data_IF_322199897930
#
_entry.id   IF_322199897930
#
_cell.length_a   1.000
_cell.length_b   1.000
_cell.length_c   1.000
_cell.angle_alpha   90.00
_cell.angle_beta   90.00
_cell.angle_gamma   90.00
#
_symmetry.space_group_name_H-M   'P 1'
#
loop_
_entity.id
_entity.type
_entity.pdbx_description
1 polymer ?
#
# COMPACT_ATOMS: atom_id res chain seq x y z
N UNK A 1 18.65 -15.45 -7.25
CA UNK A 1 18.67 -15.07 -5.68
C UNK A 1 17.99 -13.89 -5.28
N UNK A 2 17.40 -13.52 -4.52
CA UNK A 2 16.50 -12.43 -4.44
C UNK A 2 17.68 -11.52 -3.04
N UNK A 3 17.33 -10.30 -4.32
CA UNK A 3 17.99 -8.96 -3.46
C UNK A 3 17.64 -8.39 -1.92
N UNK A 4 16.76 -8.94 -1.51
CA UNK A 4 15.95 -8.37 -0.16
C UNK A 4 15.77 -10.50 0.43
N UNK A 5 17.41 -10.81 0.81
CA UNK A 5 17.41 -11.88 2.22
C UNK A 5 16.90 -10.62 3.36
N UNK A 6 15.63 -10.74 4.06
CA UNK A 6 14.89 -10.51 5.23
C UNK A 6 14.93 -10.94 5.66
N UNK A 7 15.62 -10.73 7.24
CA UNK A 7 15.92 -11.64 8.40
C UNK A 7 14.95 -12.41 8.97
N UNK A 8 13.47 -12.72 8.27
CA UNK A 8 12.62 -13.61 8.41
C UNK A 8 12.39 -14.67 7.83
N UNK A 9 12.77 -15.42 8.23
CA UNK A 9 12.52 -17.20 7.39
C UNK A 9 11.39 -17.15 7.25
N UNK A 10 10.75 -18.23 6.20
CA UNK A 10 9.36 -18.39 5.46
C UNK A 10 9.10 -19.39 6.32
N UNK A 11 9.60 -20.34 7.39
CA UNK A 11 8.99 -21.54 8.05
C UNK A 11 10.21 -21.38 9.45
N UNK A 12 9.44 -21.92 10.37
CA UNK A 12 10.32 -22.31 11.80
C UNK A 12 11.07 -23.21 11.65
N UNK A 13 12.51 -23.54 12.02
CA UNK A 13 13.31 -24.51 12.16
C UNK A 13 12.39 -25.98 12.83
N UNK A 14 11.97 -25.73 13.51
CA UNK A 14 10.72 -26.82 13.82
C UNK A 14 10.00 -27.19 13.09
N UNK A 15 9.22 -26.86 11.83
CA UNK A 15 8.74 -26.99 10.78
C UNK A 15 9.35 -27.86 10.00
N UNK A 16 10.66 -27.29 9.55
CA UNK A 16 11.63 -27.42 8.55
C UNK A 16 11.92 -29.06 9.22
N UNK A 17 12.60 -29.17 10.44
CA UNK A 17 12.68 -30.26 11.00
C UNK A 17 11.53 -31.39 10.69
N UNK A 18 10.46 -31.28 11.12
CA UNK A 18 9.96 -31.79 11.27
C UNK A 18 8.62 -32.00 9.68
N UNK A 19 8.93 -31.30 8.82
CA UNK A 19 8.64 -31.61 7.16
C UNK A 19 9.25 -32.50 7.11
N UNK A 20 10.73 -32.68 7.04
CA UNK A 20 11.10 -33.80 6.66
C UNK A 20 11.07 -35.32 7.36
N UNK A 21 10.29 -35.26 8.51
CA UNK A 21 9.83 -36.82 9.14
C UNK A 21 8.45 -37.12 8.28
N UNK A 22 7.86 -36.67 7.22
CA UNK A 22 6.62 -36.76 6.11
C UNK A 22 7.45 -38.57 5.28
N UNK A 23 8.63 -38.21 5.04
CA UNK A 23 9.30 -38.99 4.20
C UNK A 23 9.66 -40.42 4.92
N UNK A 24 9.52 -40.06 5.84
CA UNK A 24 10.66 -41.52 6.92
C UNK A 24 8.90 -42.26 7.13
N UNK A 25 8.03 -41.84 7.35
CA UNK A 25 6.47 -42.06 7.38
C UNK A 25 6.27 -42.79 6.32
N UNK A 26 6.58 -42.54 5.24
CA UNK A 26 5.86 -43.26 4.12
C UNK A 26 6.74 -44.18 3.46
N UNK A 27 8.29 -43.92 3.60
CA UNK A 27 9.22 -44.90 3.08
C UNK A 27 9.16 -46.34 4.20
N UNK A 28 8.89 -46.29 5.30
CA UNK A 28 9.02 -47.42 6.44
C UNK A 28 7.29 -48.03 6.13
N UNK A 29 6.09 -47.02 5.66
CA UNK A 29 5.04 -47.85 5.10
C UNK A 29 5.22 -48.48 4.03
N UNK A 30 5.63 -47.97 2.96
CA UNK A 30 5.78 -48.74 1.72
C UNK A 30 7.11 -50.35 2.01
N UNK A 31 8.19 -50.04 2.97
CA UNK A 31 8.64 -51.00 3.06
C UNK A 31 7.99 -52.10 4.12
N UNK A 32 7.60 -51.90 4.91
CA UNK A 32 6.15 -52.97 5.58
C UNK A 32 5.75 -53.79 4.59
N UNK A 33 4.85 -52.59 3.79
CA UNK A 33 4.22 -53.35 2.50
C UNK A 33 4.62 -54.18 1.64
N UNK A 34 6.23 -53.90 1.08
CA UNK A 34 6.97 -54.71 0.30
C UNK A 34 7.10 -56.17 1.39
N UNK A 35 7.60 -56.03 2.58
CA UNK A 35 7.94 -56.92 3.33
C UNK A 35 6.97 -58.17 3.49
N UNK A 36 5.84 -57.68 3.47
CA UNK A 36 4.65 -58.31 3.87
C UNK A 36 4.29 -59.12 2.66
N UNK A 37 4.30 -58.11 1.16
CA UNK A 37 4.22 -58.68 -0.32
C UNK A 37 5.59 -60.06 -0.60
N UNK A 38 6.42 -59.76 0.32
CA UNK A 38 7.56 -61.26 -0.27
C UNK A 38 7.60 -62.43 1.28
N UNK A 39 6.85 -62.31 2.08
CA UNK A 39 6.42 -63.26 2.65
C UNK A 39 4.83 -63.95 2.71
N UNK A 40 4.19 -63.59 1.71
CA UNK A 40 2.73 -63.96 0.91
C UNK A 40 3.03 -65.34 0.50
N UNK A 41 2.75 -66.49 0.21
CA UNK A 41 2.07 -67.82 0.47
C UNK A 41 3.74 -68.67 0.74
N UNK A 42 4.89 -67.94 1.38
CA UNK A 42 6.09 -68.52 2.28
C UNK A 42 5.94 -68.83 3.56
N UNK A 43 5.41 -67.45 3.89
CA UNK A 43 5.23 -67.62 5.79
C UNK A 43 3.89 -67.67 6.04
N UNK A 44 3.10 -66.47 5.19
CA UNK A 44 1.85 -66.03 5.80
C UNK A 44 0.62 -66.53 4.72
N UNK A 45 -0.38 -67.39 4.92
CA UNK A 45 -1.68 -67.40 4.05
C UNK A 45 -2.22 -65.86 3.57
N UNK A 46 -3.00 -66.18 3.11
CA UNK A 46 -3.80 -64.85 2.30
C UNK A 46 -4.83 -64.06 2.92
N UNK A 47 -5.06 -64.98 3.97
CA UNK A 47 -5.91 -63.99 5.27
C UNK A 47 -5.38 -63.28 6.16
N UNK A 48 -4.23 -64.22 6.69
CA UNK A 48 -3.01 -63.34 7.88
C UNK A 48 -2.73 -62.10 6.73
N UNK A 49 -2.05 -62.12 5.74
CA UNK A 49 -1.45 -60.97 4.88
C UNK A 49 -2.56 -59.99 5.06
N UNK A 50 -3.99 -60.52 4.74
CA UNK A 50 -5.18 -59.37 4.38
C UNK A 50 -5.51 -58.26 5.81
N UNK A 51 -5.39 -59.44 6.99
CA UNK A 51 -5.22 -58.57 8.65
C UNK A 51 -4.14 -57.58 8.98
N UNK A 52 -3.05 -58.16 8.85
CA UNK A 52 -1.67 -57.78 9.08
C UNK A 52 -1.68 -56.45 8.14
N UNK A 53 -1.85 -56.89 6.73
CA UNK A 53 -1.55 -55.17 6.00
C UNK A 53 -3.26 -54.39 6.28
N UNK A 54 -3.93 -54.67 6.80
CA UNK A 54 -5.06 -53.83 7.06
C UNK A 54 -4.78 -53.10 8.49
N UNK A 55 -3.99 -53.83 9.29
CA UNK A 55 -3.72 -52.99 10.79
C UNK A 55 -2.31 -52.31 10.40
N UNK A 56 -1.59 -52.66 9.67
CA UNK A 56 -0.73 -51.96 9.30
C UNK A 56 -0.98 -50.29 8.33
N UNK A 57 -1.64 -50.69 7.62
CA UNK A 57 -2.55 -49.84 7.13
C UNK A 57 -2.80 -48.42 8.18
N UNK A 58 -3.57 -48.98 9.29
CA UNK A 58 -5.01 -48.30 10.14
C UNK A 58 -3.52 -47.25 11.33
N UNK A 59 -2.20 -48.22 11.28
CA UNK A 59 -1.02 -47.72 12.31
C UNK A 59 -0.62 -46.29 10.97
N UNK A 60 -0.24 -46.54 10.38
CA UNK A 60 0.16 -45.34 9.08
C UNK A 60 -0.68 -44.55 8.95
N UNK A 61 -2.02 -44.78 8.87
CA UNK A 61 -3.04 -43.17 9.09
C UNK A 61 -2.95 -42.70 10.21
N UNK A 62 -2.82 -43.46 11.31
CA UNK A 62 -2.81 -42.89 12.79
C UNK A 62 -1.25 -41.80 12.68
N UNK A 63 -0.29 -42.33 12.40
CA UNK A 63 1.10 -41.76 12.47
C UNK A 63 0.93 -40.24 10.89
N UNK A 64 -0.08 -40.46 10.34
CA UNK A 64 -0.16 -39.40 9.22
C UNK A 64 -1.16 -38.31 9.82
N UNK A 65 -1.57 -38.97 10.68
CA UNK A 65 -2.96 -38.18 11.51
C UNK A 65 -2.20 -37.13 12.35
N UNK A 66 -1.39 -37.74 13.10
CA UNK A 66 -0.70 -37.17 13.97
C UNK A 66 0.38 -36.24 13.56
N UNK A 67 1.38 -36.60 12.80
CA UNK A 67 2.31 -35.46 11.69
C UNK A 67 1.25 -34.23 11.67
N UNK A 68 0.46 -34.39 10.55
CA UNK A 68 -0.72 -33.55 9.94
C UNK A 68 -1.13 -32.78 11.11
N UNK A 69 -1.75 -33.23 12.18
CA UNK A 69 -1.93 -32.42 13.41
C UNK A 69 -0.67 -31.66 14.04
N UNK A 70 0.57 -32.20 14.15
CA UNK A 70 1.71 -31.41 14.60
C UNK A 70 2.32 -30.63 13.62
N UNK A 71 1.96 -30.63 12.34
CA UNK A 71 2.50 -29.85 11.07
C UNK A 71 1.17 -28.48 11.18
N UNK A 72 -0.03 -28.37 11.43
CA UNK A 72 -0.87 -27.46 11.94
C UNK A 72 -0.46 -26.91 13.11
N UNK A 73 0.11 -27.60 14.15
CA UNK A 73 0.63 -26.17 15.50
C UNK A 73 1.71 -25.73 15.10
N UNK A 74 2.43 -26.22 14.66
CA UNK A 74 4.03 -25.49 14.17
C UNK A 74 3.73 -24.45 12.67
N UNK A 75 2.80 -24.47 12.01
CA UNK A 75 2.03 -23.81 11.37
C UNK A 75 1.78 -22.07 11.88
N UNK A 76 0.92 -22.99 12.93
CA UNK A 76 -0.03 -21.88 13.42
C UNK A 76 1.00 -20.82 14.94
N UNK A 77 2.02 -21.66 14.93
CA UNK A 77 3.00 -21.48 16.36
C UNK A 77 3.70 -19.87 15.11
N UNK A 78 3.99 -20.53 14.04
CA UNK A 78 5.15 -19.58 12.83
C UNK A 78 4.13 -18.39 12.69
N UNK A 79 2.85 -18.39 12.82
CA UNK A 79 2.19 -17.85 12.12
C UNK A 79 1.80 -15.94 12.82
N UNK A 80 1.80 -15.06 11.81
CA UNK A 80 1.76 -14.11 12.41
C UNK A 80 0.59 -13.38 12.38
N UNK A 81 -0.19 -12.50 12.93
CA UNK A 81 -1.77 -12.32 12.72
C UNK A 81 -2.22 -12.76 12.03
N UNK A 82 -2.83 -14.63 12.18
CA UNK A 82 -3.47 -15.43 11.19
C UNK A 82 -2.43 -15.45 9.96
N UNK A 83 -1.56 -15.08 9.32
CA UNK A 83 -0.74 -14.89 8.08
C UNK A 83 0.19 -15.86 7.73
N UNK A 84 0.57 -16.43 7.32
CA UNK A 84 1.95 -17.76 7.05
C UNK A 84 3.04 -17.29 7.56
N UNK A 85 3.81 -16.10 7.78
CA UNK A 85 4.61 -15.45 8.41
C UNK A 85 4.54 -14.16 7.97
N UNK A 86 5.30 -13.37 8.94
CA UNK A 86 5.93 -12.20 9.10
C UNK A 86 6.38 -11.21 7.83
N UNK A 87 7.13 -12.11 7.33
CA UNK A 87 7.60 -11.81 6.29
C UNK A 87 6.97 -11.86 4.83
N UNK A 88 5.66 -12.66 5.05
CA UNK A 88 4.72 -12.29 4.13
C UNK A 88 3.75 -11.28 4.15
N UNK A 89 3.70 -10.94 5.70
CA UNK A 89 2.75 -9.72 6.28
C UNK A 89 3.37 -8.56 5.89
N UNK A 90 4.61 -8.57 5.91
CA UNK A 90 5.31 -7.25 6.06
C UNK A 90 5.99 -6.84 4.28
N UNK A 91 5.66 -7.70 3.52
CA UNK A 91 5.57 -7.91 1.96
C UNK A 91 4.01 -7.13 1.53
N UNK A 92 2.95 -8.20 1.84
CA UNK A 92 2.07 -7.12 1.34
C UNK A 92 1.71 -5.74 2.26
N UNK A 93 2.13 -6.18 2.92
CA UNK A 93 1.90 -3.96 3.75
C UNK A 93 2.70 -3.36 3.11
N UNK A 94 3.83 -3.59 2.56
CA UNK A 94 4.72 -2.83 1.94
C UNK A 94 3.97 -2.34 0.28
N UNK A 95 3.31 -3.75 -0.51
CA UNK A 95 2.73 -3.63 -1.43
C UNK A 95 1.71 -2.29 -1.30
N UNK A 96 1.26 -2.55 -0.27
CA UNK A 96 -0.26 -1.82 -0.05
C UNK A 96 -0.33 -0.42 0.37
N UNK A 97 1.14 0.11 0.70
CA UNK A 97 1.62 1.37 1.29
C UNK A 97 2.02 2.06 -0.35
N UNK A 98 2.86 1.18 -0.79
CA UNK A 98 3.55 1.95 -1.44
C UNK A 98 1.97 1.74 -2.75
N UNK A 99 1.04 1.21 -2.75
CA UNK A 99 0.02 1.40 -3.87
C UNK A 99 -0.96 2.93 -3.32
N UNK A 100 -0.64 3.03 -2.14
CA UNK A 100 -1.42 4.41 -1.08
C UNK A 100 -0.68 5.68 -1.39
N UNK A 101 0.63 5.38 -1.53
CA UNK A 101 1.50 6.23 -1.80
C UNK A 101 1.31 6.84 -3.29
N UNK A 102 1.07 6.24 -4.19
CA UNK A 102 1.27 6.54 -5.45
C UNK A 102 -0.63 6.89 -5.85
N UNK A 103 -1.45 6.23 -5.03
CA UNK A 103 -2.85 7.06 -5.13
C UNK A 103 -3.21 8.66 -4.45
N UNK A 104 -2.39 8.55 -3.45
CA UNK A 104 -2.49 10.05 -2.86
C UNK A 104 -1.95 10.93 -3.91
N UNK A 105 -0.36 10.28 -4.10
CA UNK A 105 0.79 11.33 -5.13
C UNK A 105 -0.41 11.79 -6.48
N UNK A 106 -0.98 11.25 -7.18
CA UNK A 106 -1.62 11.28 -7.99
C UNK A 106 -2.90 12.18 -7.85
N UNK A 107 -3.63 11.99 -7.17
CA UNK A 107 -4.65 12.93 -6.95
C UNK A 107 -4.05 14.26 -6.37
N UNK A 108 -2.88 14.15 -5.34
CA UNK A 108 -2.53 15.78 -5.04
C UNK A 108 -1.97 16.44 -6.63
N UNK A 109 -1.07 15.36 -7.91
CA UNK A 109 -1.21 15.95 -8.93
C UNK A 109 -2.28 16.51 -9.69
N UNK A 110 -2.88 15.85 -9.57
CA UNK A 110 -4.25 15.97 -10.48
C UNK A 110 -5.23 17.33 -10.43
N UNK A 111 -4.97 17.44 -8.47
CA UNK A 111 -5.63 18.85 -7.74
C UNK A 111 -4.66 20.08 -8.58
N UNK A 112 -3.68 19.86 -9.01
CA UNK A 112 -2.43 20.85 -9.66
C UNK A 112 -2.89 21.35 -10.50
N UNK A 113 -3.22 20.18 -11.73
CA UNK A 113 -3.39 20.44 -12.33
C UNK A 113 -4.64 21.69 -12.96
N UNK A 114 -4.04 22.25 -14.32
CA UNK A 114 -5.45 23.18 -14.37
C UNK A 114 -6.63 22.75 -15.61
N UNK A 115 -5.93 21.15 -15.87
CA UNK A 115 -7.19 20.85 -16.45
C UNK A 115 -7.17 19.20 -16.43
N UNK A 116 -8.57 19.07 -16.34
CA UNK A 116 -8.94 18.25 -15.70
C UNK A 116 -9.30 16.84 -16.53
N UNK A 117 -8.28 15.89 -16.17
CA UNK A 117 -8.09 14.41 -16.88
C UNK A 117 -9.33 13.59 -16.22
N UNK A 118 -10.09 13.72 -15.12
CA UNK A 118 -10.85 12.72 -14.70
C UNK A 118 -10.38 11.51 -14.18
N UNK A 119 -9.35 11.40 -13.74
CA UNK A 119 -8.29 10.41 -13.01
C UNK A 119 -8.19 10.49 -11.65
N UNK A 120 -9.05 11.64 -10.64
CA UNK A 120 -8.93 12.12 -9.68
C UNK A 120 -9.92 10.60 -9.10
N UNK A 121 -10.62 10.31 -9.63
CA UNK A 121 -11.89 9.38 -9.54
C UNK A 121 -11.26 8.00 -8.95
N UNK A 122 -10.02 7.89 -10.29
CA UNK A 122 -9.23 6.23 -10.05
C UNK A 122 -8.23 6.27 -8.94
N UNK A 123 -8.19 7.33 -8.72
CA UNK A 123 -7.05 7.98 -7.48
C UNK A 123 -7.61 7.69 -5.70
N UNK A 124 -9.20 8.04 -6.30
CA UNK A 124 -9.94 8.17 -4.85
C UNK A 124 -10.15 6.54 -5.00
N UNK A 125 -10.71 5.97 -5.43
CA UNK A 125 -10.93 4.47 -5.51
C UNK A 125 -9.66 3.45 -5.17
N UNK A 126 -8.52 3.91 -5.04
CA UNK A 126 -7.38 3.42 -5.26
C UNK A 126 -6.82 3.75 -3.56
N UNK A 127 -7.06 4.82 -3.03
CA UNK A 127 -6.96 5.21 -1.54
C UNK A 127 -8.01 4.18 -0.87
N UNK A 128 -9.40 3.99 -1.44
CA UNK A 128 -10.94 3.46 -0.88
C UNK A 128 -9.92 1.49 -0.33
N UNK A 129 -9.28 1.08 -1.81
CA UNK A 129 -8.98 -0.34 -1.51
C UNK A 129 -7.95 -0.31 -0.82
N UNK A 130 -7.04 0.81 -0.98
CA UNK A 130 -5.83 0.62 -0.06
C UNK A 130 -6.03 0.55 1.64
N UNK A 131 -6.99 1.33 1.84
CA UNK A 131 -7.45 1.52 3.18
C UNK A 131 -8.00 0.07 3.64
N UNK A 132 -8.97 -0.20 2.95
CA UNK A 132 -9.63 -2.02 2.84
C UNK A 132 -8.35 -3.09 3.40
N UNK A 133 -7.38 -2.77 2.57
CA UNK A 133 -5.85 -3.70 2.83
C UNK A 133 -5.67 -3.47 4.12
N UNK A 134 -5.30 -2.10 4.49
CA UNK A 134 -4.62 -2.09 5.19
C UNK A 134 -5.84 -2.19 6.90
N UNK A 135 -6.78 -2.24 6.82
CA UNK A 135 -7.38 -2.61 7.89
C UNK A 135 -7.35 -4.17 7.61
N UNK A 136 -7.56 -4.58 6.84
CA UNK A 136 -7.46 -6.14 6.72
C UNK A 136 -6.49 -6.82 7.46
N UNK A 137 -5.35 -6.38 7.12
CA UNK A 137 -4.01 -6.70 7.46
C UNK A 137 -3.57 -6.49 9.17
N UNK A 138 -4.27 -5.77 9.74
CA UNK A 138 -3.91 -5.33 11.14
C UNK A 138 -5.38 -6.05 11.92
N UNK A 139 -6.25 -6.03 11.33
CA UNK A 139 -7.76 -6.51 11.84
C UNK A 139 -8.37 -7.66 11.66
N UNK A 140 -8.40 -8.41 10.49
CA UNK A 140 -8.82 -9.48 9.97
C UNK A 140 -7.73 -10.86 10.48
N UNK A 141 -8.52 -11.47 11.32
CA UNK A 141 -7.97 -12.83 10.95
C UNK A 141 -8.50 -13.79 9.92
N UNK A 142 -8.12 -14.99 9.52
CA UNK A 142 -8.58 -15.97 8.90
C UNK A 142 -10.05 -15.94 8.60
N UNK A 143 -10.59 -16.30 10.38
CA UNK A 143 -12.13 -16.81 10.63
C UNK A 143 -13.08 -15.43 10.27
N UNK A 144 -12.89 -14.17 10.14
CA UNK A 144 -13.69 -13.33 10.07
C UNK A 144 -14.01 -13.16 8.35
N UNK A 145 -13.46 -14.05 7.12
CA UNK A 145 -14.09 -14.15 6.01
C UNK A 145 -15.31 -14.35 5.84
N UNK A 146 -16.19 -15.29 6.88
CA UNK A 146 -17.18 -15.62 6.63
C UNK A 146 -18.19 -14.78 6.73
N UNK A 147 -18.53 -13.77 6.97
CA UNK A 147 -19.78 -12.78 7.23
C UNK A 147 -19.93 -11.78 6.24
N UNK A 148 -20.45 -11.93 4.91
CA UNK A 148 -20.31 -10.87 3.99
C UNK A 148 -20.79 -9.69 4.57
N UNK A 149 -21.86 -9.50 5.23
CA UNK A 149 -22.66 -8.48 5.78
C UNK A 149 -21.46 -7.64 6.45
N UNK A 150 -20.02 -7.89 7.47
CA UNK A 150 -19.13 -7.25 7.60
C UNK A 150 -18.40 -6.77 6.95
N UNK A 151 -18.02 -7.82 5.51
CA UNK A 151 -17.08 -7.21 4.53
C UNK A 151 -17.86 -6.17 3.60
N UNK A 152 -18.94 -5.95 3.21
CA UNK A 152 -20.20 -5.19 2.45
C UNK A 152 -19.57 -3.62 3.27
N UNK A 153 -20.00 -3.60 4.64
CA UNK A 153 -20.09 -2.86 5.75
C UNK A 153 -18.61 -1.99 5.79
N UNK A 154 -18.01 -2.94 5.77
CA UNK A 154 -15.94 -2.74 6.03
C UNK A 154 -15.88 -1.61 4.42
N UNK A 155 -16.23 -2.09 3.45
CA UNK A 155 -16.18 -1.32 1.82
C UNK A 155 -16.65 -0.06 2.29
N UNK A 156 -18.00 0.06 2.39
CA UNK A 156 -18.55 0.99 2.46
C UNK A 156 -17.93 2.40 3.50
N UNK A 157 -17.45 1.84 4.70
CA UNK A 157 -16.49 2.86 5.72
C UNK A 157 -15.35 3.04 4.78
N UNK A 158 -14.65 2.35 4.80
CA UNK A 158 -13.49 2.78 3.52
C UNK A 158 -13.58 3.89 2.17
N UNK A 159 -14.51 3.43 1.88
CA UNK A 159 -14.89 4.56 0.73
C UNK A 159 -15.72 6.10 1.21
N UNK A 160 -16.26 6.21 2.46
CA UNK A 160 -16.10 6.97 3.17
C UNK A 160 -14.95 7.45 3.72
N UNK A 161 -14.20 6.76 3.96
CA UNK A 161 -12.91 7.46 4.85
C UNK A 161 -12.12 7.90 3.28
N UNK A 162 -11.98 7.13 2.16
CA UNK A 162 -11.42 7.76 0.85
C UNK A 162 -11.69 9.31 0.69
N UNK A 163 -12.93 9.41 0.57
CA UNK A 163 -13.52 10.31 0.36
C UNK A 163 -13.59 11.69 0.96
N UNK A 164 -13.63 11.35 2.39
CA UNK A 164 -13.27 12.63 3.34
C UNK A 164 -11.56 12.85 3.23
N UNK A 165 -10.37 11.65 3.45
CA UNK A 165 -9.31 12.15 2.70
C UNK A 165 -9.33 12.51 1.70
N UNK A 166 -9.84 12.67 0.16
CA UNK A 166 -9.90 13.26 -0.39
C UNK A 166 -10.25 14.67 -0.55
N UNK A 167 -11.20 14.82 -0.34
CA UNK A 167 -11.55 16.45 -0.16
C UNK A 167 -10.43 16.90 1.29
N UNK A 168 -9.77 16.26 2.19
CA UNK A 168 -8.88 17.20 3.03
C UNK A 168 -7.41 16.97 2.14
N UNK A 169 -7.07 16.85 1.10
CA UNK A 169 -5.93 16.41 0.34
C UNK A 169 -6.35 17.57 -0.81
N UNK A 170 -7.60 17.44 -1.13
CA UNK A 170 -8.36 18.84 -2.08
C UNK A 170 -8.16 20.66 -1.89
N UNK A 171 -8.31 20.39 0.05
CA UNK A 171 -8.60 21.33 0.68
C UNK A 171 -6.75 22.07 1.08
N UNK A 172 -6.13 21.11 0.96
CA UNK A 172 -4.54 21.18 1.55
C UNK A 172 -3.97 21.94 0.08
N UNK A 173 -3.87 21.00 -0.96
CA UNK A 173 -3.71 21.31 -2.16
C UNK A 173 -4.25 23.17 -2.98
N UNK A 174 -5.38 22.93 -2.96
CA UNK A 174 -5.77 24.67 -3.01
C UNK A 174 -5.45 25.89 -2.22
N UNK A 175 -4.95 25.51 -0.77
CA UNK A 175 -4.78 26.33 -0.08
C UNK A 175 -2.77 26.55 -0.09
N UNK A 176 -2.43 25.57 -0.98
CA UNK A 176 -0.95 25.75 -1.54
C UNK A 176 -1.21 26.61 -2.21
N UNK A 177 -1.63 26.48 -3.57
CA UNK A 177 -1.72 26.94 -4.45
C UNK A 177 -2.47 28.58 -4.59
N UNK A 178 -3.15 29.10 -3.56
CA UNK A 178 -3.40 29.97 -3.25
C UNK A 178 -2.11 31.05 -2.40
N UNK A 179 -1.37 30.56 -1.15
CA UNK A 179 -0.21 30.80 -0.65
C UNK A 179 1.08 31.01 -2.26
N UNK A 180 1.30 30.19 -3.17
CA UNK A 180 1.90 30.16 -4.12
C UNK A 180 1.89 30.96 -5.29
N UNK A 181 0.34 31.28 -5.54
CA UNK A 181 -0.14 32.17 -6.11
C UNK A 181 0.20 34.34 -5.13
N UNK A 182 -0.14 34.44 -4.35
CA UNK A 182 0.03 35.66 -3.56
C UNK A 182 1.75 35.46 -3.06
N UNK A 183 2.33 34.65 -2.57
CA UNK A 183 3.96 34.63 -3.42
C UNK A 183 4.44 35.04 -4.31
N UNK A 184 4.27 34.71 -5.68
CA UNK A 184 4.37 35.30 -6.89
C UNK A 184 3.89 36.72 -7.06
N UNK A 185 2.82 36.92 -6.47
CA UNK A 185 2.19 38.41 -6.46
C UNK A 185 3.42 39.51 -6.03
N UNK A 186 4.11 39.15 -4.54
CA UNK A 186 4.58 39.90 -3.71
C UNK A 186 6.34 40.13 -4.17
N UNK A 187 6.54 39.01 -5.48
CA UNK A 187 8.15 38.65 -5.71
C UNK A 187 7.72 39.54 -6.99
N UNK A 188 6.40 39.52 -7.80
CA UNK A 188 6.38 40.42 -9.19
C UNK A 188 6.08 42.30 -8.95
N UNK A 189 5.54 42.17 -8.28
CA UNK A 189 5.24 43.84 -7.39
C UNK A 189 7.03 44.52 -6.87
N UNK A 190 8.07 42.93 -6.36
CA UNK A 190 9.22 43.93 -5.79
C UNK A 190 10.68 44.13 -7.14
N UNK A 191 10.15 42.91 -7.59
CA UNK A 191 10.91 42.92 -8.56
C UNK A 191 10.69 43.99 -10.21
N UNK A 192 9.71 44.03 -10.10
CA UNK A 192 9.08 45.00 -11.68
C UNK A 192 8.56 46.14 -11.02
N UNK A 193 7.86 46.18 -9.96
CA UNK A 193 6.82 47.28 -9.98
C UNK A 193 7.79 48.16 -8.95
N UNK A 194 8.45 48.01 -7.70
CA UNK A 194 9.46 48.78 -6.98
C UNK A 194 10.58 49.10 -7.80
N UNK A 195 11.14 48.27 -8.53
CA UNK A 195 12.07 48.51 -9.32
C UNK A 195 12.41 49.61 -10.29
N UNK A 196 11.46 49.65 -10.70
CA UNK A 196 11.28 50.91 -11.43
C UNK A 196 10.56 52.05 -10.98
N UNK A 197 9.99 52.38 -10.00
CA UNK A 197 9.72 52.91 -8.94
C UNK A 197 10.61 53.79 -8.83
N UNK A 198 11.73 52.97 -7.47
CA UNK A 198 13.20 53.32 -7.52
C UNK A 198 13.57 53.87 -8.14
N UNK A 199 14.29 53.52 -9.55
CA UNK A 199 14.84 54.33 -11.09
C UNK A 199 14.44 55.34 -11.22
N UNK A 200 12.89 55.53 -11.09
CA UNK A 200 12.56 57.19 -11.51
C UNK A 200 12.42 57.71 -10.58
N UNK A 201 12.05 57.15 -9.62
CA UNK A 201 12.38 58.21 -7.95
C UNK A 201 14.14 58.78 -7.64
N UNK A 202 14.74 57.85 -7.75
CA UNK A 202 16.58 58.52 -8.23
C UNK A 202 17.14 59.21 -9.14
N UNK A 203 16.61 58.90 -10.33
CA UNK A 203 16.46 60.04 -11.34
C UNK A 203 15.98 61.33 -11.35
N UNK A 204 15.00 61.34 -10.56
CA UNK A 204 14.22 62.70 -10.24
C UNK A 204 14.86 63.42 -9.59
N UNK A 205 15.21 62.66 -8.30
CA UNK A 205 16.36 63.71 -7.40
C UNK A 205 17.60 63.50 -7.76
N UNK A 206 18.12 63.10 -9.31
CA UNK A 206 19.43 63.91 -9.29
C UNK A 206 18.86 64.65 -10.38
N UNK A 207 18.07 64.70 -11.10
CA UNK A 207 18.12 65.60 -12.31
C UNK A 207 16.91 66.98 -12.19
N UNK A 208 16.07 66.95 -10.60
CA UNK A 208 15.13 67.91 -10.78
C UNK A 208 13.65 67.60 -11.86
N UNK A 209 13.77 66.18 -12.57
CA UNK A 209 13.21 66.14 -13.87
C UNK A 209 12.72 64.09 -13.85
N UNK A 210 11.62 64.30 -13.83
CA UNK A 210 11.10 62.64 -14.13
C UNK A 210 11.72 62.01 -15.78
N UNK A 211 12.30 60.93 -14.89
CA UNK A 211 12.44 60.52 -16.18
C UNK A 211 11.71 60.92 -17.82
N UNK A 212 11.66 60.97 -18.93
CA UNK A 212 11.01 61.09 -19.99
C UNK A 212 10.56 59.49 -20.40
N UNK A 213 10.47 58.38 -19.72
CA UNK A 213 9.67 57.34 -19.69
C UNK A 213 8.80 57.03 -20.49
N UNK A 214 8.81 56.52 -21.47
CA UNK A 214 7.73 56.55 -22.19
C UNK A 214 6.13 55.52 -21.13
N UNK A 215 6.44 55.70 -20.00
CA UNK A 215 5.04 54.86 -19.68
C UNK A 215 4.97 55.85 -18.20
N UNK A 216 4.28 56.65 -18.10
CA UNK A 216 3.99 57.90 -17.16
C UNK A 216 3.68 56.83 -15.72
N UNK A 217 3.12 57.61 -14.75
CA UNK A 217 3.25 57.24 -13.70
C UNK A 217 1.83 56.66 -13.40
N UNK A 218 0.97 57.20 -14.19
CA UNK A 218 -0.38 56.60 -14.20
C UNK A 218 -0.44 55.39 -14.72
N UNK A 219 0.23 54.92 -15.95
CA UNK A 219 0.51 53.47 -16.53
C UNK A 219 1.32 52.57 -15.66
N UNK A 220 2.04 52.67 -15.12
CA UNK A 220 2.72 51.94 -13.65
C UNK A 220 1.70 51.89 -12.62
N UNK A 221 1.23 52.63 -12.31
CA UNK A 221 -0.20 52.26 -11.17
C UNK A 221 -1.44 51.73 -11.64
N UNK A 222 -1.80 51.73 -12.86
CA UNK A 222 -2.46 50.60 -13.99
C UNK A 222 -2.03 49.53 -14.18
N UNK A 223 -1.03 49.46 -14.42
CA UNK A 223 -0.16 47.76 -14.14
C UNK A 223 -0.04 47.50 -12.94
N UNK A 224 0.38 47.80 -11.90
CA UNK A 224 0.10 47.25 -10.50
C UNK A 224 -1.29 46.99 -10.23
N UNK A 225 -2.18 47.71 -10.28
CA UNK A 225 -3.57 47.54 -10.00
C UNK A 225 -4.19 46.18 -11.44
N UNK A 226 -3.88 46.16 -12.30
CA UNK A 226 -3.78 44.53 -13.47
C UNK A 226 -2.69 43.85 -12.72
N UNK A 227 -1.60 43.84 -12.49
CA UNK A 227 -1.14 42.68 -11.86
C UNK A 227 -1.90 41.86 -10.39
N UNK A 228 -2.45 42.86 -9.80
CA UNK A 228 -3.45 42.59 -8.76
C UNK A 228 -4.78 41.98 -9.00
N UNK A 229 -5.44 42.74 -9.07
CA UNK A 229 -6.88 42.36 -10.04
C UNK A 229 -6.64 40.88 -10.68
N UNK A 230 -5.63 40.61 -11.61
CA UNK A 230 -5.27 39.24 -12.35
C UNK A 230 -5.36 38.41 -11.39
N UNK A 231 -4.43 38.44 -9.96
CA UNK A 231 -4.10 38.01 -8.93
C UNK A 231 -5.12 37.29 -7.98
N UNK A 232 -6.00 37.94 -7.66
CA UNK A 232 -7.16 38.21 -7.14
C UNK A 232 -8.12 36.99 -7.67
N UNK A 233 -8.01 37.48 -8.94
CA UNK A 233 -9.32 36.67 -10.13
C UNK A 233 -9.03 35.32 -9.94
N UNK A 234 -7.25 34.86 -10.20
CA UNK A 234 -7.16 33.85 -9.58
C UNK A 234 -7.00 32.61 -8.40
N UNK A 235 -7.26 33.67 -7.56
CA UNK A 235 -7.80 33.23 -6.01
C UNK A 235 -9.10 33.01 -6.02
N UNK A 236 -9.77 33.83 -6.52
CA UNK A 236 -11.40 33.75 -6.09
C UNK A 236 -12.19 32.54 -6.72
N UNK A 237 -11.60 31.62 -7.41
CA UNK A 237 -11.74 30.61 -8.37
C UNK A 237 -11.43 28.93 -7.75
#
# INVERSE_FOLDING_TARGET
>A
MSLFHAPFQRYSDSYLKHYKTYDKIIAERNFIQDSLLNELGVTLTIDEYKIKRNEYRKLAQEKLKVYSKRKKSLYKEHSFLGRASFKFWLFVFGLVLLGLYFSVKSLIDDYKRTLKTGHEIISIVGIGVSFFWLYHLFFQTANDFYTEVYLGFKAIICVAIAFFIAQLIKYFTKKQGVIHTLINLILRIKRKHYRKMTVNALYAEKHDKSIDSIESVKQQADELDKDIKDTLNKIAI
#
